data_IF_518804706481
#
_entry.id   IF_518804706481
#
_cell.length_a   1.000
_cell.length_b   1.000
_cell.length_c   1.000
_cell.angle_alpha   90.00
_cell.angle_beta   90.00
_cell.angle_gamma   90.00
#
_symmetry.space_group_name_H-M   'P 1'
#
loop_
_entity.id
_entity.type
_entity.pdbx_description
1 polymer ?
#
# COMPACT_ATOMS: atom_id res chain seq x y z
N UNK A 1 67.06 2.03 48.18
CA UNK A 1 65.76 2.64 47.50
C UNK A 1 64.92 1.94 46.42
N UNK A 2 64.15 1.35 47.38
CA UNK A 2 62.72 1.33 47.85
C UNK A 2 62.26 2.04 46.46
N UNK A 3 61.24 1.08 46.78
CA UNK A 3 59.78 1.69 46.22
C UNK A 3 58.41 0.65 46.15
N UNK A 4 57.63 -0.15 46.92
CA UNK A 4 56.79 0.19 47.38
C UNK A 4 55.38 -0.07 46.06
N UNK A 5 54.55 -1.23 45.99
CA UNK A 5 53.29 -1.68 46.00
C UNK A 5 52.62 -0.30 46.50
N UNK A 6 51.50 -0.12 45.14
CA UNK A 6 50.12 -0.13 46.33
C UNK A 6 48.71 -1.20 45.63
N UNK A 7 47.97 -1.21 46.95
CA UNK A 7 46.80 -2.63 46.82
C UNK A 7 45.53 -1.14 45.97
N UNK A 8 44.95 -2.06 45.94
CA UNK A 8 43.87 -1.47 45.18
C UNK A 8 43.14 -0.56 45.87
N UNK A 9 42.76 0.62 45.00
CA UNK A 9 41.28 1.45 45.17
C UNK A 9 40.00 1.43 44.63
N UNK A 10 38.94 1.22 45.23
CA UNK A 10 37.07 1.64 45.03
C UNK A 10 37.25 2.66 43.86
N UNK A 11 36.42 1.93 43.18
CA UNK A 11 36.42 2.56 41.88
C UNK A 11 34.29 2.56 42.17
N UNK A 12 34.27 3.89 43.17
CA UNK A 12 32.87 4.58 43.15
C UNK A 12 33.03 6.08 43.10
N UNK A 13 32.93 6.07 41.55
CA UNK A 13 31.86 7.88 41.89
C UNK A 13 31.40 8.16 40.59
N UNK A 14 30.20 8.13 40.83
CA UNK A 14 28.78 8.43 39.98
C UNK A 14 29.17 9.35 38.79
N UNK A 15 28.82 8.74 37.88
CA UNK A 15 28.27 9.88 36.48
C UNK A 15 26.47 9.37 36.51
N UNK A 16 26.36 10.93 36.54
CA UNK A 16 24.68 11.58 36.92
C UNK A 16 24.11 10.43 35.25
N UNK A 17 23.42 10.22 35.07
CA UNK A 17 22.89 9.70 33.87
C UNK A 17 22.13 10.82 33.44
N UNK A 18 22.62 11.68 32.21
CA UNK A 18 21.75 13.16 31.31
C UNK A 18 20.26 11.99 30.70
N UNK A 19 19.50 12.58 31.28
CA UNK A 19 17.90 12.34 31.02
C UNK A 19 18.03 11.92 29.41
N UNK A 20 17.59 11.26 28.26
CA UNK A 20 17.56 11.41 26.86
C UNK A 20 16.57 12.43 26.36
N UNK A 21 15.93 13.45 27.05
CA UNK A 21 14.71 14.54 26.94
C UNK A 21 16.00 15.94 26.16
N UNK A 22 17.20 16.19 26.41
CA UNK A 22 18.26 17.32 25.84
C UNK A 22 18.74 16.93 24.61
N UNK A 23 18.28 16.33 23.50
CA UNK A 23 18.16 16.45 22.19
C UNK A 23 17.65 17.38 21.55
N UNK A 24 17.96 18.41 21.18
CA UNK A 24 17.68 19.75 20.27
C UNK A 24 16.75 19.18 19.29
N UNK A 25 16.57 20.08 18.64
CA UNK A 25 15.34 20.55 17.67
C UNK A 25 15.20 19.23 16.63
N UNK A 26 14.56 18.35 17.03
CA UNK A 26 14.28 17.12 16.28
C UNK A 26 13.04 16.96 15.05
N UNK A 27 12.86 17.11 14.03
CA UNK A 27 11.90 17.47 13.13
C UNK A 27 10.69 16.53 13.93
N UNK A 28 9.62 17.47 14.42
CA UNK A 28 8.52 16.70 14.72
C UNK A 28 8.12 15.32 14.32
N UNK A 29 8.66 14.23 15.00
CA UNK A 29 7.79 12.92 14.51
C UNK A 29 6.77 12.81 13.60
N UNK A 30 6.35 12.19 12.52
CA UNK A 30 5.00 12.28 11.76
C UNK A 30 4.75 10.76 13.11
N UNK A 31 3.28 11.27 13.15
CA UNK A 31 2.70 9.76 14.13
C UNK A 31 2.86 8.72 13.28
N UNK A 32 3.17 8.56 12.29
CA UNK A 32 3.22 7.28 11.46
C UNK A 32 3.78 6.75 10.66
N UNK A 33 5.71 6.40 11.61
CA UNK A 33 6.14 6.25 11.02
C UNK A 33 6.71 4.71 11.45
N UNK A 34 7.20 3.63 10.65
CA UNK A 34 6.94 1.97 11.22
C UNK A 34 7.80 2.07 13.04
N UNK A 35 8.28 2.82 12.90
CA UNK A 35 8.76 3.21 14.46
C UNK A 35 7.88 3.36 15.66
N UNK A 36 7.11 4.33 14.94
CA UNK A 36 5.48 4.89 15.63
C UNK A 36 4.73 4.12 16.23
N UNK A 37 4.32 3.04 15.06
CA UNK A 37 3.88 2.02 14.73
C UNK A 37 3.78 0.67 15.76
N UNK A 38 5.88 0.71 16.10
CA UNK A 38 6.26 -0.46 16.44
C UNK A 38 5.95 -0.05 18.03
N UNK A 39 6.67 1.07 18.64
CA UNK A 39 6.69 1.75 19.91
C UNK A 39 5.05 1.27 20.39
N UNK A 40 4.33 2.03 19.91
CA UNK A 40 2.87 2.19 20.20
C UNK A 40 2.05 0.63 20.09
N UNK A 41 2.58 -0.27 19.17
CA UNK A 41 2.14 -1.49 19.36
C UNK A 41 2.62 -2.50 20.33
N UNK A 42 3.83 -2.04 20.43
CA UNK A 42 4.40 -2.74 22.02
C UNK A 42 3.71 -2.50 22.93
N UNK A 43 3.53 -0.90 23.35
CA UNK A 43 2.63 -0.06 23.99
C UNK A 43 1.49 -0.25 24.46
N UNK A 44 0.20 -0.85 23.68
CA UNK A 44 -0.80 -1.55 23.56
C UNK A 44 -0.92 -2.67 23.77
N UNK A 45 0.36 -3.54 23.26
CA UNK A 45 0.51 -5.28 24.13
C UNK A 45 0.27 -5.27 25.42
N UNK A 46 0.88 -4.33 25.82
CA UNK A 46 1.23 -4.70 27.47
C UNK A 46 0.14 -4.38 28.17
N UNK A 47 -0.30 -2.95 27.77
CA UNK A 47 -1.84 -2.23 28.47
C UNK A 47 -2.80 -3.32 28.09
N UNK A 48 -3.04 -4.26 26.82
CA UNK A 48 -4.24 -4.67 27.19
C UNK A 48 -3.47 -6.31 27.96
N UNK A 49 -2.19 -6.84 28.19
CA UNK A 49 -1.62 -7.83 29.08
C UNK A 49 -2.26 -7.40 30.10
N UNK A 50 -1.89 -6.03 30.80
CA UNK A 50 -2.51 -5.49 32.29
C UNK A 50 -4.06 -5.60 32.42
N UNK A 51 -4.97 -5.86 31.01
CA UNK A 51 -6.41 -5.99 31.77
C UNK A 51 -7.59 -4.63 30.99
N UNK A 52 -6.27 -3.92 30.40
CA UNK A 52 -6.95 -2.18 29.18
C UNK A 52 -7.86 -2.68 28.69
N UNK A 53 -9.01 -2.48 28.44
CA UNK A 53 -9.89 -3.13 26.83
C UNK A 53 -9.36 -2.08 25.57
N UNK A 54 -9.43 -2.58 24.67
CA UNK A 54 -9.26 -2.26 23.21
C UNK A 54 -10.66 -1.21 22.90
N UNK A 55 -11.91 -0.89 23.71
CA UNK A 55 -12.74 0.00 23.41
C UNK A 55 -12.07 1.10 24.19
N UNK A 56 -11.19 1.62 24.94
CA UNK A 56 -10.19 2.75 25.55
C UNK A 56 -9.67 3.39 24.64
N UNK A 57 -9.32 2.92 23.49
CA UNK A 57 -8.60 3.41 22.39
C UNK A 57 -8.81 4.01 21.77
N UNK A 58 -8.17 5.07 20.85
CA UNK A 58 -9.18 5.92 20.08
C UNK A 58 -8.48 5.59 18.71
N UNK A 59 -10.04 5.73 17.55
CA UNK A 59 -10.08 5.26 16.45
C UNK A 59 -8.96 4.76 15.63
N UNK A 60 -7.58 5.98 15.77
CA UNK A 60 -6.53 5.78 15.27
C UNK A 60 -5.64 4.66 16.04
N UNK A 61 -5.64 4.41 17.23
CA UNK A 61 -4.51 3.54 18.24
C UNK A 61 -5.71 2.31 17.52
N UNK A 62 -6.32 1.78 17.62
CA UNK A 62 -7.32 1.05 17.10
C UNK A 62 -6.53 0.42 15.60
N UNK A 63 -6.44 1.69 14.83
CA UNK A 63 -6.53 0.89 13.50
C UNK A 63 -4.58 0.72 13.24
N UNK A 64 -4.06 1.47 14.43
CA UNK A 64 -2.58 1.22 14.56
C UNK A 64 -2.68 -0.25 15.35
N UNK A 65 -2.75 -0.43 16.31
CA UNK A 65 -2.84 -1.88 16.74
C UNK A 65 -3.11 -3.05 16.10
N UNK A 66 -4.32 -2.57 15.02
CA UNK A 66 -4.90 -3.71 13.92
C UNK A 66 -3.63 -3.86 12.69
N UNK A 67 -2.52 -2.83 12.39
CA UNK A 67 -1.23 -2.64 11.79
C UNK A 67 -0.64 -3.67 12.37
N UNK A 68 -0.09 -3.45 13.81
CA UNK A 68 1.03 -3.78 14.43
C UNK A 68 0.29 -5.65 14.18
N UNK A 69 -0.71 -5.77 14.40
CA UNK A 69 -1.04 -7.19 14.76
C UNK A 69 -1.04 -7.90 13.38
N UNK A 70 -1.34 -7.34 12.47
CA UNK A 70 -0.84 -7.78 11.14
C UNK A 70 0.21 -8.03 10.81
N UNK A 71 1.47 -7.03 10.98
CA UNK A 71 2.63 -7.29 10.78
C UNK A 71 3.37 -8.28 11.92
N UNK A 72 3.16 -8.72 12.90
CA UNK A 72 3.33 -9.81 13.60
C UNK A 72 3.18 -11.16 12.91
N UNK A 73 1.76 -11.19 12.45
CA UNK A 73 1.74 -12.24 11.76
C UNK A 73 2.01 -12.81 10.40
N UNK A 74 2.64 -11.74 9.83
CA UNK A 74 3.77 -12.01 8.35
C UNK A 74 5.02 -12.59 8.78
N UNK A 75 5.58 -11.76 10.18
CA UNK A 75 6.98 -12.35 9.95
C UNK A 75 7.18 -13.39 10.96
N UNK A 76 7.52 -14.44 10.69
CA UNK A 76 7.46 -15.55 12.17
C UNK A 76 8.24 -15.73 12.92
N UNK A 77 8.06 -14.97 14.42
CA UNK A 77 9.12 -15.08 15.33
C UNK A 77 9.47 -14.29 15.79
N UNK A 78 8.65 -12.71 15.01
CA UNK A 78 8.79 -11.24 15.31
C UNK A 78 8.10 -10.91 16.21
N UNK A 79 6.79 -11.36 17.19
CA UNK A 79 6.27 -10.94 18.50
C UNK A 79 7.54 -11.33 19.66
N UNK A 80 8.16 -12.53 19.95
CA UNK A 80 8.87 -12.89 20.40
C UNK A 80 10.30 -12.03 20.62
N UNK A 81 10.50 -11.63 19.48
CA UNK A 81 12.14 -10.74 18.95
C UNK A 81 11.87 -9.65 19.25
N UNK A 82 10.57 -8.76 19.03
CA UNK A 82 10.42 -7.48 19.62
C UNK A 82 10.12 -7.77 20.64
N UNK A 83 9.44 -8.38 21.98
CA UNK A 83 9.32 -8.60 22.99
C UNK A 83 10.87 -8.60 24.14
N UNK A 84 11.76 -9.42 23.29
CA UNK A 84 13.04 -9.65 24.12
C UNK A 84 14.24 -8.44 23.57
N UNK A 85 13.46 -7.58 22.27
CA UNK A 85 14.85 -6.67 21.75
C UNK A 85 14.97 -5.57 22.68
N UNK A 86 16.12 -4.79 22.70
CA UNK A 86 16.13 -3.46 23.44
C UNK A 86 15.72 -2.64 22.66
N UNK A 87 15.49 -1.14 22.90
CA UNK A 87 14.69 -0.13 22.31
C UNK A 87 15.53 0.41 21.57
N UNK A 88 16.91 0.04 21.51
CA UNK A 88 18.15 0.51 19.93
C UNK A 88 17.88 -0.74 19.21
N UNK A 89 17.28 -1.90 19.09
CA UNK A 89 17.10 -3.49 18.32
C UNK A 89 16.06 -2.72 17.39
N UNK A 90 15.00 -2.57 18.52
CA UNK A 90 13.52 -2.13 17.90
C UNK A 90 13.78 -0.86 16.76
N UNK A 91 14.57 0.03 17.51
CA UNK A 91 14.50 1.23 16.32
C UNK A 91 14.97 0.87 15.03
N UNK A 92 16.49 -0.16 15.21
CA UNK A 92 16.69 -0.36 13.43
C UNK A 92 16.00 -1.34 13.40
N UNK A 93 15.32 -2.22 13.68
CA UNK A 93 14.59 -2.77 13.15
C UNK A 93 13.42 -1.96 12.25
N UNK A 94 13.08 -1.06 12.77
CA UNK A 94 11.64 -0.33 12.52
C UNK A 94 12.24 1.35 11.57
N UNK A 95 13.72 1.42 11.84
CA UNK A 95 14.00 2.72 10.83
C UNK A 95 15.29 2.33 10.57
N UNK A 96 16.30 2.04 10.65
CA UNK A 96 17.89 1.66 10.14
C UNK A 96 17.78 0.43 9.32
N UNK A 97 17.21 -0.89 9.15
CA UNK A 97 17.47 -1.51 8.28
C UNK A 97 16.51 -2.91 7.50
N UNK A 98 14.95 -3.06 7.75
CA UNK A 98 14.43 -3.51 7.11
C UNK A 98 13.28 -3.16 6.73
N UNK A 99 12.11 -2.61 7.17
CA UNK A 99 10.37 -2.10 7.15
C UNK A 99 11.01 -1.43 6.67
N UNK A 100 10.94 0.11 7.78
CA UNK A 100 10.90 1.14 6.28
C UNK A 100 11.83 1.29 4.72
N UNK A 101 12.47 0.62 5.45
CA UNK A 101 13.40 0.37 3.76
C UNK A 101 13.32 -0.50 2.72
N UNK A 102 12.16 -1.55 2.94
CA UNK A 102 11.74 -2.68 2.19
C UNK A 102 10.63 -2.12 1.70
N UNK A 103 9.79 -1.23 2.50
CA UNK A 103 8.87 -0.61 2.17
C UNK A 103 8.59 0.46 1.33
N UNK A 104 9.83 0.89 1.30
CA UNK A 104 9.95 2.08 0.32
C UNK A 104 11.06 1.42 -1.05
N UNK A 105 11.58 0.72 -0.39
CA UNK A 105 12.27 -0.10 -1.76
C UNK A 105 11.32 -0.81 -2.99
N UNK A 106 10.32 -1.16 -2.32
CA UNK A 106 9.13 -1.81 -3.46
C UNK A 106 8.12 -1.14 -3.49
N UNK A 107 8.27 0.06 -3.10
CA UNK A 107 7.07 1.30 -3.58
C UNK A 107 7.91 2.00 -4.86
N UNK A 108 8.74 2.44 -4.13
CA UNK A 108 9.99 2.94 -5.97
C UNK A 108 9.71 2.11 -6.61
N UNK A 109 9.90 0.67 -7.12
CA UNK A 109 10.10 -0.20 -8.03
C UNK A 109 8.77 -0.38 -8.08
N UNK A 110 7.78 0.03 -7.91
CA UNK A 110 6.38 -0.17 -8.47
C UNK A 110 5.88 1.47 -8.95
N UNK A 111 6.41 2.27 -8.36
CA UNK A 111 6.14 3.94 -9.00
C UNK A 111 7.17 3.56 -10.08
N UNK A 112 8.23 3.06 -9.96
CA UNK A 112 8.89 3.39 -11.40
C UNK A 112 8.64 2.56 -12.29
N UNK A 113 8.07 1.46 -12.27
CA UNK A 113 7.32 0.16 -13.36
C UNK A 113 6.12 1.02 -14.09
N UNK A 114 5.29 1.74 -12.99
CA UNK A 114 3.76 1.98 -13.43
C UNK A 114 3.91 3.30 -13.86
N UNK A 115 5.01 4.75 -13.30
CA UNK A 115 5.04 5.77 -14.30
C UNK A 115 5.36 5.58 -15.72
N UNK A 116 6.01 4.32 -16.19
CA UNK A 116 6.19 4.69 -18.23
C UNK A 116 5.07 4.15 -18.53
N UNK A 117 4.61 2.85 -18.13
CA UNK A 117 3.16 1.55 -18.09
C UNK A 117 1.97 2.54 -18.44
N UNK A 118 1.32 3.59 -17.03
CA UNK A 118 0.31 4.31 -17.12
C UNK A 118 0.23 5.02 -18.33
N UNK A 119 1.12 5.37 -19.10
CA UNK A 119 0.75 6.51 -20.96
C UNK A 119 0.78 5.58 -21.52
N UNK A 120 0.89 4.57 -21.58
CA UNK A 120 0.66 3.66 -23.17
C UNK A 120 -0.91 3.16 -22.68
N UNK A 121 -1.37 2.49 -21.29
CA UNK A 121 -3.01 2.81 -20.50
C UNK A 121 -3.40 3.79 -20.96
N UNK A 122 -3.33 4.80 -20.78
CA UNK A 122 -3.85 5.64 -20.92
C UNK A 122 -3.89 6.48 -22.59
N UNK A 123 -3.48 5.73 -23.21
CA UNK A 123 -3.21 6.20 -24.70
C UNK A 123 -4.14 5.42 -25.54
N UNK A 124 -5.43 5.90 -26.12
CA UNK A 124 -6.33 4.87 -27.13
C UNK A 124 -5.82 4.40 -28.33
N UNK A 125 -5.96 3.34 -28.42
CA UNK A 125 -5.77 1.88 -29.31
C UNK A 125 -5.61 2.97 -30.80
N UNK A 126 -4.43 3.03 -31.24
CA UNK A 126 -3.67 3.63 -32.60
C UNK A 126 -4.03 4.90 -33.11
N UNK A 127 -3.59 5.73 -31.59
CA UNK A 127 -3.49 7.28 -31.58
C UNK A 127 -2.95 7.37 -30.89
N UNK A 128 -2.33 8.67 -30.66
CA UNK A 128 -0.91 9.10 -29.96
C UNK A 128 -1.40 10.21 -29.30
N UNK A 129 -0.62 10.56 -27.52
CA UNK A 129 -1.05 11.75 -27.06
C UNK A 129 -1.00 13.06 -27.53
N UNK A 130 -1.66 13.74 -27.42
CA UNK A 130 -1.14 15.33 -27.62
C UNK A 130 -1.15 16.25 -26.87
N UNK A 131 -0.36 17.11 -26.21
CA UNK A 131 1.16 16.57 -26.56
C UNK A 131 1.73 15.41 -26.08
N UNK A 132 2.67 14.88 -26.97
CA UNK A 132 3.42 13.25 -26.62
C UNK A 132 3.82 13.76 -25.15
N UNK A 133 3.20 12.86 -24.62
CA UNK A 133 4.09 12.23 -23.12
C UNK A 133 4.91 11.54 -22.67
N UNK A 134 6.44 11.95 -22.55
CA UNK A 134 7.40 11.04 -22.09
C UNK A 134 7.29 10.05 -20.99
N UNK A 135 7.60 8.64 -21.37
CA UNK A 135 7.61 7.91 -20.27
C UNK A 135 8.62 7.52 -19.15
N UNK A 136 9.84 8.26 -19.47
CA UNK A 136 10.56 8.29 -18.42
C UNK A 136 10.26 9.87 -17.34
N UNK A 137 9.62 10.30 -17.86
CA UNK A 137 8.96 12.19 -16.94
C UNK A 137 7.58 12.21 -16.65
N UNK A 138 7.58 13.27 -15.75
CA UNK A 138 6.24 13.56 -15.14
C UNK A 138 5.63 14.94 -15.55
N UNK A 139 6.75 15.25 -16.07
CA UNK A 139 6.62 16.50 -16.86
C UNK A 139 6.23 16.44 -17.92
N UNK A 140 4.99 18.13 -17.06
CA UNK A 140 3.87 17.31 -19.34
C UNK A 140 2.76 16.62 -18.38
N UNK A 141 2.29 16.52 -17.44
CA UNK A 141 1.64 15.16 -16.85
C UNK A 141 0.50 16.03 -15.98
N UNK A 142 -0.56 16.17 -15.54
CA UNK A 142 -1.45 16.44 -14.59
C UNK A 142 -2.40 17.48 -15.36
N UNK A 143 -3.20 18.26 -14.91
CA UNK A 143 -4.20 19.22 -15.15
C UNK A 143 -3.45 19.95 -16.69
N UNK A 144 -2.14 20.39 -16.49
CA UNK A 144 -2.04 21.19 -18.19
C UNK A 144 -2.10 20.51 -19.34
N UNK A 145 -2.27 18.83 -18.73
CA UNK A 145 -2.23 18.07 -20.54
C UNK A 145 -3.68 17.34 -20.43
N UNK A 146 -4.42 17.16 -21.44
CA UNK A 146 -5.80 17.02 -21.69
C UNK A 146 -6.09 16.15 -20.95
N UNK A 147 -5.38 14.65 -21.72
CA UNK A 147 -5.48 13.25 -21.13
C UNK A 147 -5.42 13.09 -19.67
N UNK A 148 -4.72 13.69 -19.43
CA UNK A 148 -4.12 13.09 -17.81
C UNK A 148 -5.50 14.22 -16.66
N UNK A 149 -5.33 15.30 -17.52
CA UNK A 149 -6.17 16.09 -16.64
C UNK A 149 -7.69 15.72 -16.77
N UNK A 150 -8.31 15.21 -17.19
CA UNK A 150 -9.42 14.63 -17.81
C UNK A 150 -9.69 13.63 -16.40
N UNK A 151 -8.93 12.38 -16.87
CA UNK A 151 -8.57 11.95 -15.75
C UNK A 151 -8.48 11.86 -14.13
N UNK A 152 -7.56 12.85 -14.08
CA UNK A 152 -7.35 13.02 -12.40
C UNK A 152 -8.66 13.87 -12.13
N UNK A 153 -9.72 14.81 -13.23
CA UNK A 153 -10.49 15.49 -12.60
C UNK A 153 -11.16 14.91 -11.74
N UNK A 154 -11.86 15.62 -10.46
CA UNK A 154 -12.42 14.68 -9.56
C UNK A 154 -13.91 14.57 -10.23
N UNK A 155 -14.54 13.53 -9.99
CA UNK A 155 -15.88 13.10 -10.25
C UNK A 155 -17.00 13.60 -10.46
N UNK A 156 -16.80 14.56 -9.64
CA UNK A 156 -18.07 15.93 -9.52
C UNK A 156 -17.76 17.34 -10.03
N UNK A 157 -16.78 17.22 -10.81
CA UNK A 157 -16.45 18.04 -11.87
C UNK A 157 -16.40 18.27 -13.00
N UNK A 158 -17.13 18.70 -14.17
CA UNK A 158 -16.85 18.91 -15.31
C UNK A 158 -15.96 19.15 -16.37
N UNK A 159 -14.55 18.40 -16.70
CA UNK A 159 -13.76 17.97 -17.25
C UNK A 159 -13.69 19.46 -18.74
N UNK A 160 -14.70 19.09 -18.83
CA UNK A 160 -15.09 19.54 -20.76
C UNK A 160 -15.53 21.63 -20.02
N UNK A 161 -15.86 21.81 -19.03
CA UNK A 161 -16.05 23.47 -18.68
C UNK A 161 -14.55 23.94 -18.49
N UNK A 162 -14.45 24.90 -19.00
CA UNK A 162 -13.41 25.26 -19.43
C UNK A 162 -12.63 26.54 -18.20
N UNK A 163 -13.42 26.90 -17.68
CA UNK A 163 -13.30 27.50 -16.16
C UNK A 163 -13.04 26.58 -15.15
N UNK A 164 -13.59 25.16 -15.05
CA UNK A 164 -13.29 24.15 -14.12
C UNK A 164 -11.55 23.90 -14.41
N UNK A 165 -11.26 23.94 -15.98
CA UNK A 165 -10.03 23.37 -16.32
C UNK A 165 -8.93 24.15 -16.26
N UNK A 166 -9.40 25.58 -16.23
CA UNK A 166 -8.62 26.98 -15.92
C UNK A 166 -7.76 26.77 -13.89
N UNK A 167 -9.28 26.87 -13.14
CA UNK A 167 -9.28 26.55 -12.04
C UNK A 167 -8.31 25.53 -11.57
N UNK A 168 -8.20 24.41 -11.84
CA UNK A 168 -7.65 23.29 -11.41
C UNK A 168 -5.82 23.68 -12.46
N UNK A 169 -5.87 24.07 -13.27
CA UNK A 169 -4.65 24.70 -14.03
C UNK A 169 -3.60 25.27 -13.08
N UNK A 170 -4.50 26.37 -12.55
CA UNK A 170 -3.84 28.04 -11.78
C UNK A 170 -4.33 27.26 -10.44
N UNK A 171 -4.33 26.25 -9.79
CA UNK A 171 -4.49 25.59 -8.61
C UNK A 171 -5.51 26.41 -7.70
N UNK A 172 -5.88 27.32 -8.15
CA UNK A 172 -7.62 27.68 -7.53
C UNK A 172 -8.33 26.60 -7.12
N UNK A 173 -8.71 25.39 -7.60
CA UNK A 173 -9.30 24.45 -7.45
C UNK A 173 -8.20 23.52 -6.92
N UNK A 174 -8.25 23.47 -5.41
CA UNK A 174 -7.71 22.19 -4.81
C UNK A 174 -8.33 21.21 -4.55
N UNK A 175 -7.80 20.31 -5.39
CA UNK A 175 -8.13 18.52 -5.41
C UNK A 175 -7.97 17.86 -3.97
N UNK A 176 -8.82 17.97 -3.13
CA UNK A 176 -8.23 17.02 -1.73
C UNK A 176 -8.50 15.75 -2.21
N UNK A 177 -7.94 15.18 -1.22
CA UNK A 177 -7.59 13.61 -1.02
C UNK A 177 -9.11 12.98 -1.32
N UNK A 178 -10.26 13.16 -0.46
CA UNK A 178 -11.21 12.62 -0.77
C UNK A 178 -11.91 12.97 -2.14
N UNK A 179 -11.90 13.86 -2.73
CA UNK A 179 -12.60 14.62 -4.11
C UNK A 179 -11.67 13.25 -4.99
N UNK A 180 -12.47 12.30 -5.60
CA UNK A 180 -12.07 10.89 -5.98
C UNK A 180 -11.95 11.25 -7.56
N UNK A 181 -10.86 11.29 -8.37
CA UNK A 181 -10.92 10.98 -9.55
C UNK A 181 -11.31 9.78 -10.51
N UNK A 182 -11.52 10.52 -11.61
CA UNK A 182 -12.25 9.69 -13.23
C UNK A 182 -12.12 8.31 -12.85
N UNK A 183 -10.27 8.67 -13.16
CA UNK A 183 -9.53 7.51 -13.17
C UNK A 183 -9.67 6.13 -12.41
N UNK A 184 -9.98 6.15 -11.52
CA UNK A 184 -10.77 5.07 -10.57
C UNK A 184 -12.35 4.86 -10.90
N UNK A 185 -13.06 5.01 -12.20
CA UNK A 185 -14.02 4.41 -11.88
C UNK A 185 -13.72 3.37 -13.38
N UNK A 186 -14.50 2.32 -13.62
CA UNK A 186 -14.72 1.52 -14.92
C UNK A 186 -15.08 2.58 -16.46
N UNK A 187 -14.33 2.67 -17.44
CA UNK A 187 -14.82 3.55 -18.44
C UNK A 187 -14.20 5.27 -18.43
N UNK A 188 -13.52 5.81 -16.78
CA UNK A 188 -13.72 7.03 -16.74
C UNK A 188 -14.80 7.23 -16.39
N UNK A 189 -16.04 6.91 -16.36
CA UNK A 189 -17.30 7.53 -16.06
C UNK A 189 -18.01 7.08 -14.95
N UNK A 190 -18.42 8.44 -14.19
CA UNK A 190 -18.97 8.57 -12.74
C UNK A 190 -20.69 8.75 -12.86
N UNK A 191 -21.25 7.78 -12.09
CA UNK A 191 -22.67 8.03 -11.87
C UNK A 191 -23.35 8.34 -11.25
N UNK A 192 -23.98 9.98 -10.85
CA UNK A 192 -24.04 10.64 -9.56
C UNK A 192 -25.40 9.56 -8.72
N UNK A 193 -26.32 8.93 -9.59
CA UNK A 193 -27.22 8.17 -9.12
C UNK A 193 -26.69 7.06 -8.13
N UNK A 194 -25.52 6.27 -8.99
CA UNK A 194 -24.92 5.18 -8.66
C UNK A 194 -23.14 5.24 -8.45
N UNK A 195 -23.08 6.20 -7.49
CA UNK A 195 -21.81 6.47 -6.88
C UNK A 195 -20.84 5.44 -7.07
N UNK A 196 -21.28 3.73 -6.78
CA UNK A 196 -20.09 2.59 -6.85
C UNK A 196 -20.37 1.83 -7.94
N UNK A 197 -21.06 2.21 -9.14
CA UNK A 197 -20.95 2.06 -10.80
C UNK A 197 -19.36 2.12 -11.25
N UNK A 198 -19.42 0.84 -11.05
CA UNK A 198 -17.60 0.75 -11.98
C UNK A 198 -16.62 1.66 -10.61
N UNK A 199 -16.51 2.18 -9.77
CA UNK A 199 -15.81 2.30 -8.76
C UNK A 199 -15.01 1.67 -8.24
N UNK A 200 -13.35 1.83 -8.58
CA UNK A 200 -12.16 1.33 -8.27
C UNK A 200 -12.34 -0.04 -9.23
N UNK A 201 -12.88 -0.30 -10.47
CA UNK A 201 -12.76 -0.97 -11.10
C UNK A 201 -12.31 -0.70 -12.69
N UNK A 202 -11.76 0.64 -12.56
CA UNK A 202 -11.59 1.11 -13.91
C UNK A 202 -9.65 0.02 -14.63
N UNK A 203 -10.35 -0.27 -15.62
CA UNK A 203 -8.99 -1.10 -16.50
C UNK A 203 -7.49 -0.93 -16.18
N UNK A 204 -7.47 0.33 -15.57
CA UNK A 204 -5.74 1.19 -15.73
C UNK A 204 -5.35 1.16 -14.39
N UNK A 205 -5.96 0.40 -13.17
CA UNK A 205 -6.09 0.18 -12.03
C UNK A 205 -5.08 -0.99 -11.81
N UNK A 206 -4.63 -1.60 -13.15
CA UNK A 206 -3.28 -2.37 -13.47
C UNK A 206 -2.96 -3.37 -12.29
N UNK A 207 -4.03 -4.03 -11.18
CA UNK A 207 -3.36 -4.85 -10.45
C UNK A 207 -2.16 -6.07 -10.98
N UNK A 208 -2.80 -6.41 -12.04
CA UNK A 208 -1.86 -7.39 -12.51
C UNK A 208 -0.18 -6.91 -12.51
N UNK A 209 -0.40 -5.44 -13.27
CA UNK A 209 1.11 -5.30 -13.20
C UNK A 209 2.21 -5.19 -11.83
N UNK A 210 1.44 -4.80 -10.94
CA UNK A 210 1.92 -4.68 -9.41
C UNK A 210 2.54 -6.39 -8.64
N UNK A 211 1.03 -6.77 -8.83
CA UNK A 211 1.21 -8.19 -8.41
C UNK A 211 1.17 -9.51 -8.99
N UNK A 212 1.04 -9.53 -10.09
CA UNK A 212 1.42 -10.35 -11.29
C UNK A 212 2.68 -10.27 -11.96
N UNK A 213 2.54 -9.50 -13.05
CA UNK A 213 3.91 -9.23 -13.72
C UNK A 213 3.26 -8.71 -14.88
N UNK A 214 4.44 -7.62 -15.06
CA UNK A 214 4.66 -6.20 -16.51
C UNK A 214 4.01 -7.40 -17.55
N UNK A 215 4.65 -8.65 -18.00
CA UNK A 215 4.34 -9.12 -19.15
C UNK A 215 2.35 -9.78 -19.39
N UNK A 216 1.69 -9.55 -18.02
CA UNK A 216 0.72 -10.34 -17.68
C UNK A 216 -0.43 -9.67 -18.09
N UNK A 217 -0.11 -8.08 -18.75
CA UNK A 217 -0.79 -7.03 -18.87
C UNK A 217 -1.43 -7.19 -20.43
N UNK A 218 -0.72 -8.32 -21.17
CA UNK A 218 -1.38 -8.13 -22.57
C UNK A 218 -1.95 -9.60 -22.92
N UNK A 219 -0.91 -10.23 -22.12
CA UNK A 219 -0.97 -11.78 -22.99
C UNK A 219 -0.76 -13.10 -22.29
N UNK A 220 -1.26 -14.17 -22.42
CA UNK A 220 -0.80 -15.35 -21.67
C UNK A 220 0.63 -15.77 -21.14
N UNK A 221 0.76 -15.70 -20.04
CA UNK A 221 2.06 -15.68 -19.05
C UNK A 221 3.16 -16.15 -19.49
N UNK A 222 3.97 -15.43 -20.42
CA UNK A 222 5.32 -15.87 -20.65
C UNK A 222 6.30 -15.66 -19.45
N UNK A 223 6.00 -15.68 -18.62
CA UNK A 223 6.97 -15.01 -17.39
C UNK A 223 7.75 -16.30 -16.94
N UNK A 224 9.27 -16.01 -16.76
CA UNK A 224 10.10 -17.14 -16.39
C UNK A 224 10.29 -16.99 -14.90
N UNK A 225 9.48 -16.66 -14.38
CA UNK A 225 9.30 -15.48 -12.98
C UNK A 225 8.30 -16.02 -12.30
N UNK A 226 8.07 -16.53 -11.19
CA UNK A 226 6.59 -16.34 -10.08
C UNK A 226 6.47 -15.03 -9.90
N UNK A 227 5.06 -14.65 -10.14
CA UNK A 227 4.65 -12.74 -10.16
C UNK A 227 4.41 -12.62 -8.73
N UNK A 228 4.45 -11.08 -8.07
CA UNK A 228 4.61 -10.36 -7.09
C UNK A 228 3.83 -11.24 -6.01
N UNK A 229 2.19 -11.42 -5.89
CA UNK A 229 1.43 -12.01 -5.40
C UNK A 229 1.98 -13.89 -4.86
N UNK A 230 2.27 -14.50 -5.90
CA UNK A 230 2.95 -15.47 -5.85
C UNK A 230 4.26 -15.71 -5.30
N UNK A 231 5.14 -14.78 -5.38
CA UNK A 231 6.29 -15.29 -4.07
C UNK A 231 5.77 -14.40 -3.03
N UNK A 232 4.94 -13.23 -2.44
CA UNK A 232 4.57 -13.08 -1.23
C UNK A 232 3.50 -14.15 -0.96
N UNK A 233 3.47 -14.82 -1.54
CA UNK A 233 2.00 -15.76 -0.66
C UNK A 233 0.65 -15.17 -0.77
N UNK A 234 0.23 -14.09 -1.22
CA UNK A 234 -1.08 -13.31 -1.31
C UNK A 234 -1.98 -14.19 -2.53
N UNK A 235 -3.04 -14.57 -1.31
CA UNK A 235 -4.29 -15.84 -1.89
C UNK A 235 -5.56 -14.92 -2.46
N UNK A 236 -5.80 -13.33 -2.06
CA UNK A 236 -7.14 -12.60 -2.02
C UNK A 236 -6.04 -10.85 -2.96
N UNK A 237 -6.98 -10.08 -2.85
CA UNK A 237 -6.80 -8.97 -2.73
C UNK A 237 -7.12 -8.66 -1.49
N UNK A 238 -6.39 -7.29 -1.08
CA UNK A 238 -6.95 -6.59 0.15
C UNK A 238 -7.64 -5.02 -0.15
N UNK A 239 -8.40 -4.16 0.69
CA UNK A 239 -8.55 -3.42 0.61
C UNK A 239 -7.49 -2.43 0.77
N UNK A 240 -6.60 -2.67 1.48
CA UNK A 240 -4.93 -2.15 1.65
C UNK A 240 -4.59 -2.09 -0.12
N UNK A 241 -4.60 -3.14 -0.59
CA UNK A 241 -3.91 -3.11 -2.06
C UNK A 241 -4.58 -2.51 -2.89
N UNK A 242 -6.29 -2.18 -2.63
CA UNK A 242 -6.83 -1.63 -3.73
C UNK A 242 -6.28 -0.57 -3.75
N UNK A 243 -6.77 0.34 -2.45
CA UNK A 243 -6.47 1.70 -2.12
C UNK A 243 -4.80 1.86 -2.89
N UNK A 244 -3.61 1.54 -2.32
CA UNK A 244 -2.53 1.45 -2.93
C UNK A 244 -2.22 1.72 -4.64
N UNK A 245 -2.85 0.95 -4.92
CA UNK A 245 -2.42 0.86 -6.63
C UNK A 245 -3.39 2.07 -7.08
N UNK A 246 -4.96 2.21 -6.93
CA UNK A 246 -5.26 3.65 -7.17
C UNK A 246 -4.46 4.97 -6.40
N UNK A 247 -3.73 4.85 -5.30
CA UNK A 247 -2.47 6.09 -4.96
C UNK A 247 -1.54 5.71 -6.15
N UNK A 248 -0.85 4.58 -6.37
CA UNK A 248 -0.19 4.83 -7.75
C UNK A 248 -0.14 5.40 -8.90
N UNK A 249 -1.22 4.59 -9.07
CA UNK A 249 -1.69 4.95 -10.61
C UNK A 249 -2.27 7.10 -10.57
N UNK A 250 -2.99 7.25 -9.41
CA UNK A 250 -3.13 8.76 -9.48
C UNK A 250 -1.44 9.40 -9.03
N UNK A 251 -0.92 9.19 -8.55
CA UNK A 251 0.35 9.72 -8.49
C UNK A 251 0.88 9.72 -9.61
N UNK A 252 1.17 8.77 -10.42
CA UNK A 252 2.00 8.33 -11.79
C UNK A 252 1.37 9.89 -12.71
N UNK A 253 -0.21 9.96 -12.59
CA UNK A 253 -0.94 10.07 -13.51
C UNK A 253 -0.37 12.51 -13.38
N UNK A 254 -0.25 12.38 -12.05
CA UNK A 254 0.24 13.88 -11.79
C UNK A 254 1.56 14.06 -12.31
N UNK A 255 2.24 15.29 -12.17
CA UNK A 255 3.35 16.59 -12.94
C UNK A 255 4.26 16.10 -10.85
N UNK A 256 3.72 15.69 -10.13
CA UNK A 256 4.42 15.82 -9.24
C UNK A 256 5.81 14.68 -8.96
N UNK A 257 6.75 15.76 -8.59
CA UNK A 257 8.09 14.77 -8.97
C UNK A 257 8.71 14.12 -7.76
N UNK A 258 7.53 14.21 -6.49
CA UNK A 258 8.20 13.44 -4.87
C UNK A 258 7.05 12.81 -4.91
N UNK A 259 6.76 11.55 -4.50
CA UNK A 259 6.04 11.03 -3.44
C UNK A 259 5.91 11.25 -2.15
N UNK A 260 5.07 11.86 -1.43
CA UNK A 260 5.09 12.48 -0.28
C UNK A 260 4.26 12.25 0.41
N UNK A 261 3.85 12.06 1.87
CA UNK A 261 2.76 11.83 2.75
C UNK A 261 2.26 13.30 2.96
N UNK A 262 3.05 14.30 3.20
CA UNK A 262 2.53 15.36 3.68
C UNK A 262 2.57 16.50 2.44
N UNK A 263 2.51 16.20 1.29
CA UNK A 263 2.24 16.55 0.07
C UNK A 263 0.74 17.21 0.02
N UNK A 264 0.36 18.87 0.57
CA UNK A 264 -0.82 19.13 0.39
C UNK A 264 -1.14 19.38 -0.99
N UNK A 265 -0.26 19.07 -2.23
CA UNK A 265 -0.61 19.54 -3.34
C UNK A 265 -1.43 18.40 -3.99
N UNK A 266 -0.91 17.01 -3.80
CA UNK A 266 -1.50 15.56 -4.16
C UNK A 266 -2.61 14.83 -3.30
N UNK A 267 -2.11 15.66 -2.10
CA UNK A 267 -2.90 15.08 -0.70
C UNK A 267 -2.98 13.12 -0.77
N UNK A 268 -1.80 12.83 -1.11
CA UNK A 268 -2.05 11.29 -1.68
C UNK A 268 -2.15 10.54 -0.12
N UNK A 269 -2.24 10.97 1.30
CA UNK A 269 -2.28 10.12 2.82
C UNK A 269 -4.05 10.55 2.75
N UNK A 270 -4.08 11.22 2.63
CA UNK A 270 -5.95 11.67 3.08
C UNK A 270 -6.53 10.44 1.88
N UNK A 271 -6.05 11.07 0.03
CA UNK A 271 -6.72 9.60 -0.54
C UNK A 271 -6.51 8.40 -0.41
N UNK A 272 -5.47 7.97 0.21
CA UNK A 272 -5.34 6.45 0.34
C UNK A 272 -6.36 6.68 1.65
N UNK A 273 -6.46 6.92 2.83
CA UNK A 273 -7.00 6.87 3.78
C UNK A 273 -8.56 6.43 3.55
N UNK A 274 -9.08 7.96 2.71
CA UNK A 274 -10.50 7.90 1.92
C UNK A 274 -11.16 6.88 1.32
N UNK A 275 -10.11 5.79 1.00
CA UNK A 275 -10.83 4.51 -0.01
C UNK A 275 -10.73 4.04 1.09
N UNK A 276 -9.52 3.26 1.96
CA UNK A 276 -9.46 2.63 2.72
C UNK A 276 -10.88 2.64 4.37
N UNK A 277 -10.98 3.75 4.02
CA UNK A 277 -12.09 4.58 5.24
C UNK A 277 -13.56 3.54 4.56
N UNK A 278 -13.95 3.99 3.28
CA UNK A 278 -14.91 3.90 2.44
C UNK A 278 -14.68 1.93 2.15
N UNK A 279 -13.83 1.74 2.14
CA UNK A 279 -13.72 -0.14 2.18
C UNK A 279 -14.33 -0.35 2.94
N UNK A 280 -13.56 0.13 4.16
CA UNK A 280 -13.65 -0.81 5.67
C UNK A 280 -14.93 -0.36 6.61
N UNK A 281 -15.90 0.53 5.80
CA UNK A 281 -17.51 1.23 6.31
C UNK A 281 -18.75 -0.30 5.99
N UNK A 282 -18.93 -0.59 7.23
CA UNK A 282 -19.97 -1.82 7.36
C UNK A 282 -21.16 -1.53 6.58
N UNK A 283 -21.86 -0.45 6.57
CA UNK A 283 -22.85 -0.58 5.86
C UNK A 283 -22.36 -0.73 4.01
N UNK A 284 -21.06 -0.56 3.76
CA UNK A 284 -20.49 -0.95 2.63
C UNK A 284 -20.38 -2.01 2.23
N UNK A 285 -20.44 -3.38 2.88
CA UNK A 285 -20.05 -4.60 2.42
C UNK A 285 -19.91 -5.19 2.04
N UNK A 286 -21.27 -4.92 0.94
CA UNK A 286 -21.70 -5.66 0.05
C UNK A 286 -21.28 -5.55 -1.33
N UNK A 287 -21.29 -4.50 -1.40
CA UNK A 287 -20.59 -3.33 -2.63
C UNK A 287 -18.67 -3.80 -2.73
N UNK A 288 -18.19 -3.45 -1.18
CA UNK A 288 -17.50 -4.09 -0.88
C UNK A 288 -16.64 -5.80 -1.75
N UNK A 289 -17.49 -6.41 -1.43
CA UNK A 289 -17.13 -8.04 -1.24
C UNK A 289 -17.39 -8.36 -2.97
N UNK A 290 -18.39 -7.81 -3.48
CA UNK A 290 -18.68 -7.64 -4.69
C UNK A 290 -17.13 -6.88 -5.59
N UNK A 291 -16.65 -5.74 -5.34
CA UNK A 291 -15.41 -5.45 -5.91
C UNK A 291 -14.15 -6.88 -5.25
N UNK A 292 -14.39 -7.20 -4.37
CA UNK A 292 -13.13 -7.89 -3.69
C UNK A 292 -12.77 -9.17 -4.73
N UNK A 293 -14.45 -9.72 -4.71
CA UNK A 293 -15.05 -11.07 -5.74
C UNK A 293 -14.38 -10.46 -7.10
N UNK A 294 -14.38 -9.39 -7.45
CA UNK A 294 -13.83 -9.15 -9.18
C UNK A 294 -12.89 -9.22 -9.16
N UNK A 295 -12.23 -8.30 -8.09
CA UNK A 295 -10.48 -8.40 -8.47
C UNK A 295 -10.08 -9.58 -8.38
N UNK A 296 -10.71 -10.37 -6.99
CA UNK A 296 -10.01 -11.95 -7.29
C UNK A 296 -9.87 -12.89 -8.38
N UNK A 297 -10.95 -12.37 -8.75
CA UNK A 297 -11.38 -13.50 -10.23
C UNK A 297 -10.07 -12.92 -11.35
N UNK A 298 -9.91 -11.06 -11.43
CA UNK A 298 -8.93 -11.18 -12.20
C UNK A 298 -7.98 -11.32 -12.20
N UNK A 299 -7.19 -11.24 -11.03
CA UNK A 299 -5.84 -11.71 -10.32
C UNK A 299 -5.50 -13.46 -10.31
N UNK A 300 -6.40 -13.38 -9.76
CA UNK A 300 -6.45 -15.48 -9.24
C UNK A 300 -6.67 -16.44 -9.79
N UNK A 301 -7.20 -15.64 -11.16
CA UNK A 301 -8.25 -16.75 -11.95
C UNK A 301 -7.79 -18.00 -12.47
N UNK A 302 -5.91 -17.79 -12.58
CA UNK A 302 -5.30 -18.97 -12.54
C UNK A 302 -4.79 -20.15 -11.69
N UNK A 303 -5.21 -19.65 -10.55
CA UNK A 303 -4.98 -20.72 -9.08
C UNK A 303 -6.64 -21.47 -8.87
N UNK A 304 -7.67 -21.38 -9.60
CA UNK A 304 -8.69 -22.07 -9.17
C UNK A 304 -8.79 -23.37 -9.69
N UNK A 305 -8.30 -23.96 -8.78
CA UNK A 305 -7.93 -25.83 -8.84
C UNK A 305 -9.16 -26.74 -9.68
N UNK A 306 -8.23 -26.68 -10.70
CA UNK A 306 -9.07 -27.44 -12.34
C UNK A 306 -9.94 -28.69 -11.18
N UNK A 307 -10.71 -28.92 -11.73
CA UNK A 307 -11.93 -30.30 -11.46
C UNK A 307 -11.25 -30.95 -11.23
N UNK A 308 -10.36 -31.78 -10.07
CA UNK A 308 -9.86 -33.14 -10.06
C UNK A 308 -11.25 -34.25 -11.03
N UNK A 309 -11.22 -34.76 -12.25
CA UNK A 309 -11.99 -35.88 -12.25
C UNK A 309 -11.77 -36.79 -11.30
N UNK A 310 -13.11 -37.05 -11.26
CA UNK A 310 -13.04 -38.36 -9.75
C UNK A 310 -12.74 -39.30 -9.99
N UNK A 311 -11.62 -39.38 -8.63
CA UNK A 311 -10.50 -40.64 -8.74
C UNK A 311 -11.20 -42.10 -8.27
N UNK A 312 -12.43 -42.20 -8.27
CA UNK A 312 -13.28 -43.38 -8.24
C UNK A 312 -13.10 -44.59 -10.07
N UNK A 313 -12.56 -43.89 -11.19
CA UNK A 313 -12.72 -44.04 -12.18
C UNK A 313 -11.17 -44.82 -12.96
N UNK A 314 -9.90 -44.47 -12.24
CA UNK A 314 -9.04 -43.74 -12.42
C UNK A 314 -8.14 -45.70 -12.41
N UNK A 315 -7.36 -45.92 -12.95
CA UNK A 315 -6.42 -47.11 -13.34
C UNK A 315 -5.75 -47.65 -12.21
N UNK A 316 -5.69 -46.36 -11.18
CA UNK A 316 -4.91 -47.10 -9.35
C UNK A 316 -5.42 -47.66 -8.75
N UNK A 317 -7.08 -46.62 -9.02
CA UNK A 317 -7.94 -47.14 -7.92
C UNK A 317 -8.41 -48.48 -8.20
N UNK A 318 -8.69 -48.93 -9.50
CA UNK A 318 -8.84 -50.45 -9.86
C UNK A 318 -8.02 -51.08 -9.95
N UNK A 319 -6.24 -51.14 -9.73
CA UNK A 319 -5.89 -51.86 -9.33
C UNK A 319 -5.85 -52.13 -8.06
N UNK A 320 -6.06 -51.24 -6.97
CA UNK A 320 -6.24 -50.97 -5.86
C UNK A 320 -7.23 -52.22 -4.92
N UNK A 321 -8.13 -51.99 -5.97
CA UNK A 321 -9.54 -52.78 -5.77
C UNK A 321 -9.34 -54.25 -6.02
N UNK A 322 -8.68 -54.40 -7.15
CA UNK A 322 -8.30 -55.93 -7.78
C UNK A 322 -7.15 -56.77 -6.90
N UNK A 323 -6.47 -55.96 -5.95
CA UNK A 323 -5.52 -56.15 -5.54
C UNK A 323 -5.89 -57.02 -3.96
N UNK A 324 -7.01 -57.03 -3.48
CA UNK A 324 -7.39 -57.14 -2.26
C UNK A 324 -8.56 -58.12 -2.50
N UNK A 325 -9.00 -59.27 -1.98
CA UNK A 325 -10.29 -60.20 -1.97
C UNK A 325 -11.17 -59.63 -0.76
#
# INVERSE_FOLDING_TARGET
MSDSLPTPTDCDSGRKRSSALELGPRKKSCVQDPLTLLCNGIIFFGDLADGKSEEELTATERRELKVFRELLKQIPHFESRILESSEEEVIIMADLHQIQKGANGARSDDTKGIKGTVIDWITPKGQALSPPIARNSKTGRGFHHERTGALLCPAGLDWSNNDIKEKLRAGTIRVAGDQWPLVLYDGFRYDPEDPWNGLLRSGILAAKFVFTSPSSVDQEPKATRSGNARIHGMRAMTKASIAYIATQVRFSLTSAAVFSRTDLVTDSERFYNSIVDLLEDPEEKDEVDSLLTWWNRQLFSAYAEPERPSNTNTALAKIVRNAWP
#
